data_IF_489563338848
#
_entry.id   IF_489563338848
#
_cell.length_a   1.000
_cell.length_b   1.000
_cell.length_c   1.000
_cell.angle_alpha   90.00
_cell.angle_beta   90.00
_cell.angle_gamma   90.00
#
_symmetry.space_group_name_H-M   'P 1'
#
loop_
_entity.id
_entity.type
_entity.pdbx_description
1 polymer ?
#
# COMPACT_ATOMS: atom_id res chain seq x y z
N UNK A 1 -9.28 4.41 -8.60
CA UNK A 1 -8.99 3.22 -9.38
C UNK A 1 -8.89 2.03 -8.55
N UNK A 2 -8.59 0.28 -9.13
CA UNK A 2 -8.32 -0.50 -8.72
C UNK A 2 -7.51 -1.24 -9.59
N UNK A 3 -6.56 -2.68 -8.95
CA UNK A 3 -6.31 -3.23 -9.60
C UNK A 3 -7.04 -4.54 -9.79
N UNK A 4 -7.43 -4.98 -11.18
CA UNK A 4 -8.26 -6.02 -11.24
C UNK A 4 -7.36 -7.46 -12.12
N UNK A 5 -7.67 -8.43 -12.26
CA UNK A 5 -7.20 -9.34 -12.91
C UNK A 5 -7.97 -9.56 -14.40
N UNK A 6 -7.51 -9.57 -15.17
CA UNK A 6 -8.11 -9.94 -16.34
C UNK A 6 -7.75 -11.35 -16.94
N UNK A 7 -7.96 -12.51 -16.91
CA UNK A 7 -7.15 -13.60 -17.13
C UNK A 7 -5.45 -13.96 -16.49
N UNK A 8 -4.59 -13.84 -17.25
CA UNK A 8 -3.43 -14.49 -16.41
C UNK A 8 -2.84 -12.65 -16.34
N UNK A 9 -2.84 -11.51 -16.55
CA UNK A 9 -2.83 -10.84 -16.64
C UNK A 9 -3.69 -9.82 -15.50
N UNK A 10 -2.45 -8.46 -15.17
CA UNK A 10 -2.85 -7.56 -14.17
C UNK A 10 -3.60 -6.40 -14.55
N UNK A 11 -4.62 -5.61 -14.51
CA UNK A 11 -5.08 -4.67 -15.20
C UNK A 11 -5.43 -3.65 -14.77
N UNK A 12 -5.45 -2.21 -14.58
CA UNK A 12 -5.89 -0.88 -14.20
C UNK A 12 -7.57 -0.72 -14.61
N UNK A 13 -7.92 -0.63 -13.27
CA UNK A 13 -9.81 -0.40 -13.85
C UNK A 13 -9.96 0.87 -13.16
N UNK A 14 -9.75 2.25 -13.94
CA UNK A 14 -10.50 3.56 -13.63
C UNK A 14 -11.73 3.28 -13.87
N UNK A 15 -12.66 4.11 -12.61
CA UNK A 15 -13.92 3.64 -12.60
C UNK A 15 -14.71 5.07 -11.31
N UNK A 16 -15.71 5.64 -11.68
CA UNK A 16 -16.48 6.87 -10.65
C UNK A 16 -16.90 5.98 -9.74
N UNK A 17 -16.45 5.47 -8.62
CA UNK A 17 -16.83 5.01 -7.51
C UNK A 17 -17.23 6.18 -6.34
N UNK A 18 -17.97 5.98 -5.62
CA UNK A 18 -18.42 6.83 -4.11
C UNK A 18 -17.26 7.05 -3.82
N UNK A 19 -16.97 8.55 -2.85
CA UNK A 19 -15.89 8.74 -2.21
C UNK A 19 -15.68 8.14 -1.08
N UNK A 20 -14.71 7.57 -0.75
CA UNK A 20 -14.14 6.59 0.74
C UNK A 20 -13.47 7.27 1.24
N UNK A 21 -13.40 7.93 2.62
CA UNK A 21 -12.93 9.14 3.48
C UNK A 21 -12.36 9.89 2.67
N UNK A 22 -13.73 10.54 2.35
CA UNK A 22 -13.45 11.74 1.39
C UNK A 22 -12.74 11.82 0.16
N UNK A 23 -12.05 11.31 -0.28
CA UNK A 23 -11.39 10.89 -0.94
C UNK A 23 -11.42 10.49 -2.41
N UNK A 24 -10.92 11.07 -3.89
CA UNK A 24 -10.78 10.22 -4.67
C UNK A 24 -10.00 10.65 -6.16
N UNK A 25 -9.20 10.02 -5.66
CA UNK A 25 -8.91 8.58 -5.69
C UNK A 25 -8.45 8.49 -4.57
N UNK A 26 -9.02 6.92 -3.71
CA UNK A 26 -8.54 7.14 -2.44
C UNK A 26 -7.77 5.56 -2.30
N UNK A 27 -6.35 6.25 -1.89
CA UNK A 27 -5.83 4.97 -1.14
C UNK A 27 -6.02 3.87 -0.91
N UNK A 28 -7.52 3.68 0.05
CA UNK A 28 -7.60 2.03 0.81
C UNK A 28 -8.12 1.78 -0.35
N UNK A 29 -9.28 2.18 -1.96
CA UNK A 29 -9.58 1.27 -2.61
C UNK A 29 -8.61 0.89 -3.43
N UNK A 30 -7.14 1.52 -3.37
CA UNK A 30 -6.65 1.12 -4.47
C UNK A 30 -5.67 -0.35 -3.66
N UNK A 31 -4.88 -0.42 -2.29
CA UNK A 31 -4.87 -1.09 -1.79
C UNK A 31 -5.12 -2.36 -1.16
N UNK A 32 -6.62 -2.17 -1.27
CA UNK A 32 -7.76 -3.59 -1.45
C UNK A 32 -7.47 -4.30 -2.06
N UNK A 33 -7.87 -3.63 -3.08
CA UNK A 33 -7.88 -4.55 -4.45
C UNK A 33 -6.53 -5.29 -4.90
N UNK A 34 -5.42 -4.13 -4.38
CA UNK A 34 -4.37 -5.30 -4.47
C UNK A 34 -4.05 -6.46 -3.38
N UNK A 35 -4.01 -5.83 -2.38
CA UNK A 35 -4.24 -7.27 -1.13
C UNK A 35 -5.51 -8.87 -2.03
N UNK A 36 -6.24 -8.03 -2.52
CA UNK A 36 -7.18 -9.30 -2.82
C UNK A 36 -6.56 -10.00 -4.35
N UNK A 37 -6.64 -9.22 -5.32
CA UNK A 37 -5.66 -9.33 -6.27
C UNK A 37 -4.82 -9.93 -6.72
N UNK A 38 -3.37 -9.17 -6.06
CA UNK A 38 -2.12 -9.42 -5.89
C UNK A 38 -1.41 -10.67 -4.51
N UNK A 39 -2.40 -10.40 -3.07
CA UNK A 39 -1.82 -10.77 -1.98
C UNK A 39 -0.42 -11.00 -1.85
N UNK A 40 0.45 -11.58 -1.73
CA UNK A 40 1.41 -12.27 -1.07
C UNK A 40 2.76 -11.55 -2.47
N UNK A 41 2.02 -11.73 -3.97
CA UNK A 41 3.09 -11.27 -4.87
C UNK A 41 2.59 -9.53 -5.16
N UNK A 42 2.43 -9.26 -4.01
CA UNK A 42 2.62 -7.46 -3.48
C UNK A 42 3.25 -7.15 -2.76
N UNK A 43 4.33 -5.74 -2.47
CA UNK A 43 4.41 -4.89 -1.35
C UNK A 43 3.46 -3.37 -1.34
N UNK A 44 3.45 -3.10 -0.13
CA UNK A 44 2.94 -2.29 0.59
C UNK A 44 3.62 -1.35 0.79
N UNK A 45 3.55 0.13 0.44
CA UNK A 45 4.43 1.48 1.01
C UNK A 45 3.62 2.51 0.89
N UNK A 46 3.65 2.72 2.32
CA UNK A 46 2.56 3.79 3.14
C UNK A 46 4.02 5.28 3.54
N UNK A 47 3.90 6.20 2.54
CA UNK A 47 4.51 7.11 3.11
C UNK A 47 3.99 8.27 3.80
N UNK A 48 5.03 9.40 3.67
CA UNK A 48 4.41 10.56 4.47
C UNK A 48 2.74 11.38 3.90
N UNK A 49 2.51 11.83 4.81
CA UNK A 49 1.09 12.19 4.31
C UNK A 49 0.16 12.17 5.38
N UNK A 50 -1.05 13.13 5.78
CA UNK A 50 -2.11 13.57 6.95
C UNK A 50 -3.06 12.31 6.84
N UNK A 51 -3.69 11.51 7.98
CA UNK A 51 -4.70 11.48 8.41
C UNK A 51 -4.52 9.58 8.20
N UNK A 52 -5.45 8.88 8.10
CA UNK A 52 -5.53 7.43 8.37
C UNK A 52 -5.48 6.92 6.53
N UNK A 53 -5.67 7.59 5.47
CA UNK A 53 -6.03 6.66 4.42
C UNK A 53 -4.93 5.87 3.95
N UNK A 54 -5.07 4.76 3.75
CA UNK A 54 -4.23 3.81 3.28
C UNK A 54 -3.66 3.09 4.78
N UNK A 55 -3.97 3.25 5.88
CA UNK A 55 -3.93 2.53 7.25
C UNK A 55 -4.19 1.04 6.72
N UNK A 56 -5.11 1.00 6.87
CA UNK A 56 -6.23 -0.06 7.00
C UNK A 56 -6.32 -1.31 6.05
N UNK A 57 -5.86 -0.29 4.50
CA UNK A 57 -5.47 -1.09 3.07
C UNK A 57 -3.95 -1.81 3.74
N UNK A 58 -3.47 -1.25 3.99
CA UNK A 58 -1.83 -1.47 4.57
C UNK A 58 -1.67 -3.28 5.40
N UNK A 59 -2.81 -2.45 6.22
CA UNK A 59 -3.04 -4.15 7.08
C UNK A 59 -3.41 -5.13 6.47
N UNK A 60 -4.54 -4.81 5.37
CA UNK A 60 -4.88 -5.80 4.52
C UNK A 60 -3.88 -6.75 4.35
N UNK A 61 -2.91 -5.81 3.51
CA UNK A 61 -2.11 -6.41 2.22
C UNK A 61 -1.09 -7.07 3.58
N UNK A 62 -0.65 -6.92 4.20
CA UNK A 62 0.18 -7.45 5.69
C UNK A 62 -0.70 -8.95 5.86
N UNK A 63 -2.18 -9.06 6.02
CA UNK A 63 -2.71 -9.61 6.30
C UNK A 63 -2.73 -11.00 5.14
N UNK A 64 -2.68 -10.39 4.12
CA UNK A 64 -2.47 -11.04 2.32
C UNK A 64 -1.35 -11.93 2.16
N UNK A 65 -0.41 -11.39 3.21
CA UNK A 65 0.91 -12.07 3.01
C UNK A 65 1.82 -11.14 1.86
N UNK A 66 1.56 -10.02 1.99
CA UNK A 66 2.58 -8.97 0.91
C UNK A 66 3.40 -8.43 2.16
N UNK A 67 4.62 -8.07 1.45
CA UNK A 67 5.33 -7.37 2.85
C UNK A 67 4.93 -5.53 2.81
N UNK A 68 4.87 -5.20 3.58
CA UNK A 68 4.26 -4.26 4.34
C UNK A 68 6.01 -3.04 4.31
N UNK A 69 6.26 -1.84 4.03
CA UNK A 69 7.00 -0.83 4.66
C UNK A 69 6.41 0.38 4.67
N UNK A 70 6.85 0.94 6.46
CA UNK A 70 6.13 2.67 6.62
C UNK A 70 7.39 3.63 6.49
N UNK A 71 7.10 4.58 5.60
CA UNK A 71 8.26 5.76 6.03
C UNK A 71 8.47 6.00 7.65
N UNK A 72 9.79 6.08 7.90
CA UNK A 72 9.93 7.01 9.04
C UNK A 72 9.46 8.31 9.39
N UNK A 73 9.55 8.78 10.73
CA UNK A 73 9.43 9.88 11.49
C UNK A 73 10.39 10.86 10.50
N UNK A 74 11.56 10.91 10.61
CA UNK A 74 12.55 11.78 10.29
C UNK A 74 13.00 12.33 9.26
N UNK A 75 11.88 11.25 8.37
CA UNK A 75 11.88 11.59 7.27
C UNK A 75 10.93 12.27 6.51
N UNK A 76 9.96 11.68 7.23
CA UNK A 76 8.68 12.35 6.74
C UNK A 76 8.15 13.98 6.49
N UNK A 77 7.13 14.44 6.24
CA UNK A 77 6.85 16.13 6.08
C UNK A 77 5.99 16.01 7.40
N UNK A 78 5.27 14.70 7.06
CA UNK A 78 4.27 14.55 8.00
C UNK A 78 3.73 13.21 8.45
N UNK A 79 4.16 12.65 9.78
CA UNK A 79 4.12 11.37 9.94
C UNK A 79 2.40 10.99 10.83
N UNK A 80 1.37 11.36 9.74
CA UNK A 80 0.08 11.21 9.90
C UNK A 80 0.20 9.53 9.50
N UNK A 81 -0.02 9.68 8.38
CA UNK A 81 -0.29 7.74 7.38
C UNK A 81 0.78 7.09 7.62
N UNK A 82 2.02 7.22 8.17
CA UNK A 82 2.83 5.88 8.45
C UNK A 82 2.53 5.42 10.14
N UNK A 83 1.93 6.36 10.78
CA UNK A 83 1.99 6.33 11.99
C UNK A 83 0.92 5.37 12.32
N UNK A 84 -0.04 5.84 11.64
CA UNK A 84 -1.79 5.03 12.17
C UNK A 84 -1.10 3.12 11.12
N UNK A 85 -0.59 3.36 10.04
CA UNK A 85 -0.48 2.07 9.63
C UNK A 85 0.49 0.99 10.61
N UNK A 86 1.19 1.78 11.05
CA UNK A 86 2.36 1.31 12.50
C UNK A 86 1.23 1.31 13.51
N UNK A 87 0.20 2.01 14.11
CA UNK A 87 -0.53 1.65 14.71
C UNK A 87 -1.26 0.28 14.88
N UNK A 88 -1.95 0.32 13.69
CA UNK A 88 -2.81 -0.78 12.95
C UNK A 88 -1.92 -2.28 12.96
N UNK A 89 -0.67 -2.08 12.87
CA UNK A 89 -0.01 -3.24 12.83
C UNK A 89 0.20 -4.07 11.41
N UNK A 90 0.16 -3.14 10.64
CA UNK A 90 0.65 -3.18 9.34
C UNK A 90 1.94 -3.46 8.35
N UNK A 91 2.45 -3.18 9.42
CA UNK A 91 3.86 -2.37 8.99
C UNK A 91 4.86 -3.79 9.29
N UNK A 92 5.57 -4.54 8.68
CA UNK A 92 6.60 -4.87 8.52
C UNK A 92 7.99 -4.40 9.23
N UNK A 93 8.41 -3.56 8.37
CA UNK A 93 9.77 -2.26 8.19
C UNK A 93 9.33 -0.91 8.40
N UNK A 94 9.95 -0.30 9.18
CA UNK A 94 9.80 0.97 9.30
C UNK A 94 10.91 1.32 8.92
N UNK A 95 11.28 2.68 7.97
CA UNK A 95 12.69 2.64 6.51
C UNK A 95 12.58 4.40 6.33
N UNK A 96 13.85 4.80 6.66
CA UNK A 96 14.03 6.12 5.82
C UNK A 96 13.85 6.20 4.54
N UNK A 97 13.57 7.41 3.68
CA UNK A 97 12.86 7.33 2.45
C UNK A 97 14.20 7.26 1.88
N UNK A 98 15.66 7.42 1.66
CA UNK A 98 16.27 7.44 1.45
C UNK A 98 16.67 5.70 1.04
N UNK A 99 15.99 4.98 2.04
CA UNK A 99 16.34 3.86 2.29
C UNK A 99 14.95 2.94 1.23
N UNK A 100 14.14 3.52 1.18
CA UNK A 100 13.20 2.56 0.95
C UNK A 100 12.99 1.74 -0.69
N UNK A 101 13.47 2.79 -1.50
CA UNK A 101 13.96 2.10 -2.96
C UNK A 101 14.95 0.63 -2.74
N UNK A 102 15.62 0.86 -1.75
CA UNK A 102 16.93 -0.42 -1.14
C UNK A 102 16.23 -1.81 -0.71
N UNK A 103 15.41 -1.45 -0.35
CA UNK A 103 14.36 -2.67 0.22
C UNK A 103 13.55 -3.38 -0.99
N UNK A 104 13.05 -2.13 -1.82
CA UNK A 104 12.61 -3.41 -2.79
C UNK A 104 13.06 -3.73 -3.56
N UNK A 105 12.20 -5.25 -3.92
CA UNK A 105 13.22 -5.82 -4.90
C UNK A 105 13.78 -5.48 -5.92
N UNK A 106 14.65 -5.67 -6.55
CA UNK A 106 15.91 -5.69 -7.52
C UNK A 106 14.83 -6.00 -8.81
N UNK A 107 13.90 -6.94 -9.18
CA UNK A 107 12.89 -7.16 -10.00
C UNK A 107 11.67 -7.82 -9.47
N UNK A 108 10.76 -7.01 -9.85
CA UNK A 108 9.62 -7.81 -9.17
C UNK A 108 8.89 -9.26 -10.19
N UNK A 109 9.99 -10.34 -10.16
CA UNK A 109 9.56 -11.48 -11.39
C UNK A 109 8.41 -12.13 -10.83
N UNK A 110 7.26 -11.86 -12.08
CA UNK A 110 6.00 -12.39 -11.86
C UNK A 110 6.26 -13.61 -11.51
N UNK A 111 5.14 -14.55 -10.66
CA UNK A 111 4.81 -15.34 -10.07
C UNK A 111 4.63 -16.25 -11.53
N UNK A 112 5.87 -17.19 -11.38
CA UNK A 112 5.43 -18.50 -12.56
C UNK A 112 4.34 -19.82 -12.18
#
# INVERSE_FOLDING_TARGET
MRLIRSGAQFAVQVFDGPLVKHHRPSVDVLIRSVAQVAGRNAWGVIMTGMGDDGAQGLQEMHQAGARTIAQDDSSCVVFGMPKEAIKLGGVDEVVALTHIASRLPRSIEGAR
#
